data_IF_116227866371
#
_entry.id   IF_116227866371
#
_cell.length_a   1.000
_cell.length_b   1.000
_cell.length_c   1.000
_cell.angle_alpha   90.00
_cell.angle_beta   90.00
_cell.angle_gamma   90.00
#
_symmetry.space_group_name_H-M   'P 1'
#
loop_
_entity.id
_entity.type
_entity.pdbx_description
1 polymer ?
#
# COMPACT_ATOMS: atom_id res chain seq x y z
N UNK A 1 -35.03 -7.74 3.20
CA UNK A 1 -34.29 -6.41 2.74
C UNK A 1 -33.08 -6.64 4.01
N UNK A 2 -31.66 -7.17 3.60
CA UNK A 2 -30.91 -6.80 5.07
C UNK A 2 -30.52 -5.28 4.86
N UNK A 3 -30.74 -4.62 5.58
CA UNK A 3 -30.02 -3.24 5.89
C UNK A 3 -28.70 -3.35 5.62
N UNK A 4 -28.36 -1.97 4.88
CA UNK A 4 -26.61 -2.07 4.88
C UNK A 4 -26.11 -1.51 5.91
N UNK A 5 -26.67 -0.61 6.55
CA UNK A 5 -26.50 -0.83 8.40
C UNK A 5 -25.81 -2.12 9.26
N UNK A 6 -26.20 -3.05 8.70
CA UNK A 6 -26.41 -3.94 9.81
C UNK A 6 -24.74 -5.13 8.96
N UNK A 7 -24.31 -4.76 7.97
CA UNK A 7 -23.14 -5.65 7.46
C UNK A 7 -22.05 -5.03 8.32
N UNK A 8 -21.29 -5.74 9.18
CA UNK A 8 -20.14 -5.81 9.68
C UNK A 8 -19.36 -6.98 9.28
N UNK A 9 -17.64 -6.54 8.75
CA UNK A 9 -16.49 -7.52 9.01
C UNK A 9 -15.73 -6.64 9.78
N UNK A 10 -14.53 -8.10 10.35
CA UNK A 10 -13.33 -7.18 10.84
C UNK A 10 -12.28 -8.10 10.85
N UNK A 11 -11.47 -7.81 11.08
CA UNK A 11 -9.87 -8.57 10.24
C UNK A 11 -8.90 -8.28 11.68
N UNK A 12 -8.25 -8.68 12.16
CA UNK A 12 -7.12 -9.06 13.19
C UNK A 12 -5.85 -8.91 12.04
N UNK A 13 -5.04 -7.86 12.78
CA UNK A 13 -3.48 -8.16 13.07
C UNK A 13 -2.90 -8.81 13.97
N UNK A 14 -2.08 -9.51 13.74
CA UNK A 14 -1.28 -10.24 14.10
C UNK A 14 -0.27 -9.84 15.12
N UNK A 15 -0.09 -8.67 14.48
CA UNK A 15 1.36 -7.70 14.99
C UNK A 15 0.89 -7.08 16.26
N UNK A 16 -0.63 -6.54 16.21
CA UNK A 16 -0.93 -5.79 17.37
C UNK A 16 -1.40 -6.46 18.17
N UNK A 17 -0.65 -7.02 19.75
CA UNK A 17 -1.50 -8.02 20.38
C UNK A 17 -2.67 -6.78 21.69
N UNK A 18 -2.19 -5.55 21.84
CA UNK A 18 -2.61 -4.18 22.69
C UNK A 18 -4.31 -4.46 21.51
N UNK A 19 -5.30 -4.96 22.33
CA UNK A 19 -6.66 -3.81 21.81
C UNK A 19 -6.95 -2.67 21.73
N UNK A 20 -6.60 -2.74 20.36
CA UNK A 20 -6.85 -0.69 19.51
C UNK A 20 -7.78 -1.50 18.45
N UNK A 21 -9.31 -1.54 18.70
CA UNK A 21 -10.16 -1.54 17.42
C UNK A 21 -10.28 0.06 16.50
N UNK A 22 -10.73 0.09 15.73
CA UNK A 22 -10.72 0.61 14.29
C UNK A 22 -11.53 0.56 13.41
N UNK A 23 -12.67 1.59 13.69
CA UNK A 23 -14.05 1.23 12.78
C UNK A 23 -13.98 2.41 11.80
N UNK A 24 -14.29 1.81 10.30
CA UNK A 24 -14.14 2.84 9.47
C UNK A 24 -15.78 2.18 8.47
N UNK A 25 -16.48 3.23 8.16
CA UNK A 25 -17.75 3.34 7.44
C UNK A 25 -17.69 2.99 5.81
N UNK A 26 -18.38 2.12 5.86
CA UNK A 26 -18.47 2.16 3.74
C UNK A 26 -19.41 2.71 3.18
N UNK A 27 -19.00 3.38 2.64
CA UNK A 27 -19.69 4.04 1.38
C UNK A 27 -20.06 3.55 0.17
N UNK A 28 -21.38 3.40 -0.12
CA UNK A 28 -22.15 3.00 -1.70
C UNK A 28 -22.33 1.65 -0.91
N UNK A 29 -22.48 0.87 -2.12
CA UNK A 29 -22.90 -0.53 -2.26
C UNK A 29 -22.57 -1.83 -1.14
N UNK A 30 -22.62 -2.03 0.00
CA UNK A 30 -22.11 -2.88 0.86
C UNK A 30 -22.44 -4.11 0.82
N UNK A 31 -21.43 -5.05 0.59
CA UNK A 31 -21.41 -6.53 0.92
C UNK A 31 -20.85 -7.27 1.77
N UNK A 32 -21.15 -8.48 2.30
CA UNK A 32 -20.04 -9.23 3.60
C UNK A 32 -18.81 -8.58 2.81
N UNK A 33 -18.61 -9.39 1.43
CA UNK A 33 -16.85 -9.93 0.76
C UNK A 33 -16.78 -8.25 0.64
N UNK A 34 -17.25 -7.25 0.19
CA UNK A 34 -16.68 -5.79 -0.18
C UNK A 34 -16.26 -5.42 1.24
N UNK A 35 -17.19 -5.55 2.04
CA UNK A 35 -16.25 -5.08 3.41
C UNK A 35 -15.15 -5.46 4.07
N UNK A 36 -15.16 -7.20 3.72
CA UNK A 36 -14.36 -7.90 3.82
C UNK A 36 -12.75 -7.23 4.10
N UNK A 37 -13.22 -7.57 2.24
CA UNK A 37 -11.53 -7.40 1.31
C UNK A 37 -11.16 -5.92 1.91
N UNK A 38 -12.33 -4.65 2.13
CA UNK A 38 -11.76 -3.59 2.34
C UNK A 38 -10.69 -3.36 3.70
N UNK A 39 -11.36 -4.64 4.35
CA UNK A 39 -10.57 -4.73 5.95
C UNK A 39 -9.53 -5.14 5.90
N UNK A 40 -9.37 -6.22 5.06
CA UNK A 40 -8.12 -6.89 4.80
C UNK A 40 -6.77 -5.91 4.13
N UNK A 41 -7.40 -4.86 2.88
CA UNK A 41 -6.78 -4.24 2.93
C UNK A 41 -6.38 -3.17 3.95
N UNK A 42 -7.25 -2.43 4.21
CA UNK A 42 -6.74 -1.48 5.48
C UNK A 42 -5.55 -1.81 6.36
N UNK A 43 -5.49 -3.39 7.06
CA UNK A 43 -4.74 -3.84 7.66
C UNK A 43 -3.23 -4.08 7.11
N UNK A 44 -3.44 -4.78 5.70
CA UNK A 44 -2.19 -4.73 5.39
C UNK A 44 -1.38 -3.27 4.82
N UNK A 45 -2.43 -2.60 4.40
CA UNK A 45 -1.52 -0.94 4.38
C UNK A 45 -1.13 -0.45 5.60
N UNK A 46 -1.64 -0.36 6.68
CA UNK A 46 -1.44 0.19 7.86
C UNK A 46 -0.28 -0.82 8.72
N UNK A 47 0.35 -1.71 8.31
CA UNK A 47 1.16 -2.82 8.30
C UNK A 47 2.45 -2.67 7.55
N UNK A 48 2.27 -2.35 6.30
CA UNK A 48 3.01 -1.86 5.37
C UNK A 48 3.58 -0.42 5.89
N UNK A 49 2.64 0.32 6.21
CA UNK A 49 3.41 1.69 6.58
C UNK A 49 4.15 1.69 8.28
N UNK A 50 3.82 0.88 8.54
CA UNK A 50 4.87 1.01 9.55
C UNK A 50 6.42 0.36 9.02
N UNK A 51 6.39 -0.19 8.08
CA UNK A 51 7.72 -0.11 8.14
C UNK A 51 8.42 0.34 6.99
N UNK A 52 7.81 1.62 6.57
CA UNK A 52 8.29 2.46 5.42
C UNK A 52 9.62 3.71 6.37
N UNK A 53 10.56 3.47 5.50
CA UNK A 53 11.55 4.16 5.77
C UNK A 53 12.42 4.59 4.67
N UNK A 54 13.05 5.66 5.32
CA UNK A 54 13.82 6.48 4.36
C UNK A 54 15.21 6.96 4.35
N UNK A 55 15.86 6.37 3.89
CA UNK A 55 17.23 6.51 3.21
C UNK A 55 18.24 7.63 2.36
N UNK A 56 18.95 8.25 3.16
CA UNK A 56 19.55 9.50 2.34
C UNK A 56 21.00 8.83 1.62
N UNK A 57 21.30 8.88 0.17
CA UNK A 57 22.36 8.42 -0.33
C UNK A 57 23.08 9.88 -0.82
N UNK A 58 24.07 9.23 -1.21
CA UNK A 58 25.43 10.41 -1.64
C UNK A 58 25.32 9.49 -3.31
N UNK A 59 24.83 10.91 -4.13
CA UNK A 59 24.63 10.36 -5.45
C UNK A 59 24.00 9.88 -6.18
N UNK A 60 23.06 10.50 -7.57
CA UNK A 60 21.83 10.21 -7.95
C UNK A 60 22.03 8.49 -8.57
N UNK A 61 23.08 7.92 -8.70
CA UNK A 61 23.32 7.03 -9.20
C UNK A 61 23.73 6.15 -8.53
N UNK A 62 23.43 4.64 -8.76
CA UNK A 62 23.41 3.54 -8.35
C UNK A 62 25.08 3.11 -8.57
N UNK A 63 24.89 2.12 -7.34
CA UNK A 63 26.87 1.43 -7.88
C UNK A 63 27.30 0.92 -9.37
N UNK A 64 26.05 0.42 -10.35
CA UNK A 64 25.60 -0.57 -11.63
C UNK A 64 25.76 0.91 -12.64
N UNK A 65 25.40 1.86 -12.00
CA UNK A 65 25.84 3.72 -12.69
C UNK A 65 24.20 3.63 -13.18
N UNK A 66 23.01 3.28 -12.61
CA UNK A 66 21.69 3.30 -12.89
C UNK A 66 21.10 4.52 -12.31
N UNK A 67 20.62 5.29 -12.67
CA UNK A 67 19.75 6.18 -12.25
C UNK A 67 18.55 5.62 -10.74
N UNK A 68 18.99 6.37 -9.37
CA UNK A 68 17.65 5.49 -8.58
C UNK A 68 16.39 5.94 -9.18
N UNK A 69 15.23 5.08 -9.29
CA UNK A 69 14.44 5.60 -9.80
C UNK A 69 13.24 4.83 -8.69
N UNK A 70 11.74 5.06 -8.86
CA UNK A 70 10.58 4.70 -8.24
C UNK A 70 10.38 3.28 -8.60
N UNK A 71 9.50 2.39 -8.26
CA UNK A 71 8.92 1.11 -8.55
C UNK A 71 10.35 -0.01 -8.63
N UNK A 72 11.44 0.26 -8.28
CA UNK A 72 12.66 -0.96 -8.20
C UNK A 72 12.40 -1.52 -6.91
N UNK A 73 12.86 -2.61 -7.18
CA UNK A 73 12.82 -3.70 -5.37
C UNK A 73 14.45 -3.58 -5.19
N UNK A 74 14.60 -2.98 -4.01
CA UNK A 74 16.31 -2.84 -2.98
C UNK A 74 16.13 -3.83 -2.51
N UNK A 75 17.47 -4.46 -1.73
CA UNK A 75 17.79 -5.46 -1.17
C UNK A 75 18.37 -4.04 0.40
N UNK A 76 17.66 -4.30 1.47
CA UNK A 76 18.57 -3.18 2.83
C UNK A 76 18.91 -4.03 3.80
N UNK A 77 19.81 -3.92 3.83
CA UNK A 77 20.86 -4.53 5.70
C UNK A 77 20.80 -3.52 6.44
N UNK A 78 19.94 -3.11 7.23
CA UNK A 78 20.47 -2.30 8.42
C UNK A 78 19.82 -2.39 9.81
N UNK A 79 20.96 -3.12 10.03
CA UNK A 79 20.73 -3.97 11.71
C UNK A 79 20.15 -3.05 13.00
N UNK A 80 20.27 -1.48 13.04
CA UNK A 80 19.83 -0.48 13.71
C UNK A 80 18.40 -0.33 13.56
N UNK A 81 17.25 -0.36 12.53
CA UNK A 81 16.49 -0.58 11.93
C UNK A 81 15.52 -2.07 12.19
N UNK A 82 16.35 -2.57 12.29
CA UNK A 82 16.10 -4.43 12.31
C UNK A 82 15.52 -4.76 10.86
N UNK A 83 16.19 -4.60 9.67
CA UNK A 83 16.28 -4.74 8.16
C UNK A 83 17.07 -5.55 8.04
N UNK A 84 17.37 -7.26 8.21
CA UNK A 84 18.42 -8.55 7.59
C UNK A 84 17.88 -8.93 6.52
N UNK A 85 18.56 -7.93 5.63
CA UNK A 85 18.35 -8.22 4.16
C UNK A 85 17.11 -8.65 3.41
N UNK A 86 16.16 -7.77 3.51
CA UNK A 86 14.77 -7.43 3.61
C UNK A 86 14.47 -6.71 2.01
N UNK A 87 14.30 -7.65 1.50
CA UNK A 87 13.33 -7.18 -0.17
C UNK A 87 12.18 -6.22 -0.12
N UNK A 88 12.73 -4.53 0.07
CA UNK A 88 11.67 -3.57 -0.28
C UNK A 88 11.72 -3.19 -1.35
N UNK A 89 10.55 -2.09 -1.46
CA UNK A 89 9.99 -1.23 -2.99
C UNK A 89 10.49 0.06 -2.64
N UNK A 90 11.16 0.90 -3.42
CA UNK A 90 11.27 2.27 -3.62
C UNK A 90 9.86 2.68 -4.28
N UNK A 91 9.32 3.66 -2.79
CA UNK A 91 8.42 4.15 -3.08
C UNK A 91 8.32 5.62 -3.81
N UNK A 92 9.25 6.11 -3.38
CA UNK A 92 9.74 7.92 -3.79
C UNK A 92 11.20 8.34 -3.90
N UNK A 93 11.68 8.89 -4.57
CA UNK A 93 13.08 9.28 -4.92
C UNK A 93 12.85 10.52 -5.12
N UNK A 94 13.77 11.52 -4.50
CA UNK A 94 13.90 12.88 -4.19
C UNK A 94 15.25 13.10 -4.43
N UNK A 95 15.39 13.51 -5.63
CA UNK A 95 16.87 14.66 -5.73
C UNK A 95 17.36 15.95 -5.56
N UNK A 96 18.27 15.80 -4.94
CA UNK A 96 18.67 17.17 -4.69
C UNK A 96 19.58 17.51 -5.18
N UNK A 97 20.62 19.05 -5.22
CA UNK A 97 21.97 19.30 -5.56
C UNK A 97 21.93 20.64 -4.84
N UNK A 98 23.25 20.29 -4.35
CA UNK A 98 23.69 21.76 -3.64
C UNK A 98 24.94 22.05 -3.57
N UNK A 99 25.97 23.00 -2.85
CA UNK A 99 27.27 22.94 -2.89
C UNK A 99 27.88 21.75 -2.11
N UNK A 100 27.40 20.81 -1.49
CA UNK A 100 27.90 19.67 -0.77
C UNK A 100 27.74 18.72 -1.69
N UNK A 101 27.20 18.90 -2.91
CA UNK A 101 27.26 17.45 -4.29
C UNK A 101 25.54 17.18 -4.73
N UNK A 102 25.79 16.14 -4.60
CA UNK A 102 24.27 15.58 -5.42
C UNK A 102 23.97 14.39 -4.47
N UNK A 103 23.00 14.59 -3.27
CA UNK A 103 22.03 13.54 -3.17
C UNK A 103 20.75 13.10 -3.26
N UNK A 104 20.10 11.66 -2.88
CA UNK A 104 19.30 11.31 -3.42
C UNK A 104 18.38 10.59 -1.89
N UNK A 105 17.45 10.99 -1.45
CA UNK A 105 16.42 10.24 -0.37
C UNK A 105 15.70 9.65 -1.29
N UNK A 106 15.35 8.58 -0.82
CA UNK A 106 15.06 7.34 -1.04
C UNK A 106 13.75 6.83 0.41
N UNK A 107 12.22 6.82 -0.09
CA UNK A 107 11.65 5.84 0.58
C UNK A 107 11.34 5.04 0.14
N UNK A 108 11.63 3.96 0.96
CA UNK A 108 11.26 2.27 0.92
C UNK A 108 10.19 1.78 1.66
N UNK A 109 10.06 0.90 1.09
CA UNK A 109 8.37 0.08 1.95
C UNK A 109 8.10 -1.77 1.24
N UNK A 110 7.82 -2.15 1.90
CA UNK A 110 7.23 -3.55 1.73
C UNK A 110 6.37 -3.50 0.18
N UNK A 111 6.26 -4.28 -0.31
CA UNK A 111 5.59 -3.93 -1.98
C UNK A 111 4.31 -4.09 -1.39
N UNK A 112 3.62 -4.73 -0.82
CA UNK A 112 2.09 -5.05 -0.01
C UNK A 112 1.42 -3.99 0.34
N UNK A 113 2.36 -2.59 0.67
CA UNK A 113 2.07 -0.91 0.84
C UNK A 113 1.25 -0.49 -0.60
N UNK A 114 2.13 -1.13 -1.66
CA UNK A 114 1.49 -0.16 -2.47
C UNK A 114 0.16 -1.18 -4.05
N UNK A 115 0.15 -2.16 -3.08
CA UNK A 115 -0.92 -2.65 -4.01
C UNK A 115 -2.35 -2.01 -4.20
N UNK A 116 -3.14 -2.18 -5.47
CA UNK A 116 -4.05 -1.54 -5.28
C UNK A 116 -5.19 -1.89 -4.52
N UNK A 117 -6.17 -1.11 -4.36
CA UNK A 117 -7.21 -1.21 -3.62
C UNK A 117 -8.20 -3.01 -4.05
N UNK A 118 -8.57 -3.90 -3.77
CA UNK A 118 -9.35 -5.12 -4.34
C UNK A 118 -10.73 -4.28 -4.89
N UNK A 119 -11.12 -5.18 -6.20
CA UNK A 119 -11.27 -4.54 -7.46
C UNK A 119 -13.18 -4.58 -7.31
N UNK A 120 -13.74 -3.09 -7.22
CA UNK A 120 -15.46 -3.95 -6.99
C UNK A 120 -15.55 -3.78 -8.12
N UNK A 121 -16.72 -4.89 -8.35
CA UNK A 121 -17.14 -5.40 -9.28
C UNK A 121 -17.69 -4.48 -9.95
N UNK A 122 -17.81 -3.39 -11.60
CA UNK A 122 -18.91 -2.86 -11.86
C UNK A 122 -19.79 -3.48 -12.26
N UNK A 123 -20.96 -3.34 -11.92
CA UNK A 123 -22.07 -3.67 -12.33
C UNK A 123 -22.25 -3.84 -13.74
N UNK A 124 -22.43 -5.13 -14.68
CA UNK A 124 -22.72 -5.22 -15.94
C UNK A 124 -23.87 -4.07 -16.06
N UNK A 125 -24.00 -3.42 -17.15
CA UNK A 125 -25.13 -2.36 -17.74
C UNK A 125 -26.29 -3.57 -18.14
N UNK A 126 -26.94 -4.13 -18.16
CA UNK A 126 -27.62 -4.54 -19.18
C UNK A 126 -28.12 -3.54 -20.28
N UNK A 127 -27.69 -4.20 -21.19
CA UNK A 127 -28.47 -3.41 -22.23
C UNK A 127 -29.63 -4.13 -22.46
N UNK A 128 -30.82 -3.35 -22.65
CA UNK A 128 -31.85 -3.92 -23.13
C UNK A 128 -32.28 -3.73 -24.28
N UNK A 129 -32.85 -4.74 -25.00
CA UNK A 129 -32.96 -4.71 -26.49
C UNK A 129 -34.57 -4.91 -26.12
N UNK A 130 -34.58 -3.25 -27.08
CA UNK A 130 -35.61 -2.61 -27.60
C UNK A 130 -36.13 -3.64 -28.45
N UNK A 131 -37.66 -3.95 -28.12
CA UNK A 131 -38.51 -5.46 -29.28
C UNK A 131 -38.87 -4.49 -30.21
N UNK A 132 -38.62 -4.11 -31.13
CA UNK A 132 -39.75 -3.45 -32.25
C UNK A 132 -40.75 -4.59 -32.56
N UNK A 133 -41.66 -3.81 -32.11
CA UNK A 133 -43.46 -4.04 -32.87
C UNK A 133 -44.13 -3.35 -33.70
#
# INVERSE_FOLDING_TARGET
>A
EATIAAIRQSTGDAGVTRYRPHTIQQSGTATTDSCKSRCEFEARQRAAKTLETTYTVQGWRQGNGELWKPNQAVVVYDPLNGFDNETLVIAEVTYSQDNNGTLTEIRVGPADAYLPEPFRPKAKKKVSEEADF
#
